data_IF_495984607897
#
_entry.id   IF_495984607897
#
_cell.length_a   1.000
_cell.length_b   1.000
_cell.length_c   1.000
_cell.angle_alpha   90.00
_cell.angle_beta   90.00
_cell.angle_gamma   90.00
#
_symmetry.space_group_name_H-M   'P 1'
#
loop_
_entity.id
_entity.type
_entity.pdbx_description
1 polymer ?
#
# COMPACT_ATOMS: atom_id res chain seq x y z
N UNK A 1 -14.12 6.85 19.00
CA UNK A 1 -15.44 7.78 18.95
C UNK A 1 -15.81 7.30 17.56
N UNK A 2 -16.84 6.78 17.12
CA UNK A 2 -16.99 6.29 15.80
C UNK A 2 -17.95 7.60 15.62
N UNK A 3 -17.70 8.42 14.63
CA UNK A 3 -17.90 9.59 13.59
C UNK A 3 -19.18 9.65 12.95
N UNK A 4 -20.10 10.72 12.95
CA UNK A 4 -21.41 11.13 12.15
C UNK A 4 -21.61 9.52 10.89
N UNK A 5 -20.98 9.50 10.25
CA UNK A 5 -20.92 8.74 9.28
C UNK A 5 -20.49 7.17 9.14
N UNK A 6 -20.23 6.56 10.75
CA UNK A 6 -20.02 5.34 10.95
C UNK A 6 -18.83 4.82 10.51
N UNK A 7 -17.84 5.73 10.35
CA UNK A 7 -16.54 5.50 9.99
C UNK A 7 -15.18 5.85 10.92
N UNK A 8 -14.66 5.48 11.74
CA UNK A 8 -13.80 5.65 12.85
C UNK A 8 -12.42 6.13 12.12
N UNK A 9 -12.49 7.96 12.00
CA UNK A 9 -10.88 8.36 11.08
C UNK A 9 -9.43 7.65 11.92
N UNK A 10 -9.42 7.27 13.06
CA UNK A 10 -8.20 7.01 13.86
C UNK A 10 -8.30 4.90 13.21
N UNK A 11 -9.18 4.43 13.15
CA UNK A 11 -9.15 3.32 12.36
C UNK A 11 -8.66 3.38 11.22
N UNK A 12 -8.99 4.00 10.23
CA UNK A 12 -8.20 4.73 8.50
C UNK A 12 -7.11 4.73 8.45
N UNK A 13 -6.85 5.66 9.75
CA UNK A 13 -5.00 6.01 10.10
C UNK A 13 -4.12 4.99 10.27
N UNK A 14 -4.62 3.89 11.18
CA UNK A 14 -4.17 2.67 11.67
C UNK A 14 -3.94 1.49 10.34
N UNK A 15 -5.04 1.27 9.53
CA UNK A 15 -5.09 0.72 8.22
C UNK A 15 -4.17 1.13 7.36
N UNK A 16 -3.81 2.74 7.54
CA UNK A 16 -2.84 2.86 6.36
C UNK A 16 -1.17 2.51 7.11
N UNK A 17 -1.23 2.83 8.40
CA UNK A 17 0.17 2.65 9.01
C UNK A 17 0.74 1.03 8.72
N UNK A 18 -0.64 -0.20 8.56
CA UNK A 18 -0.33 -1.11 8.25
C UNK A 18 0.25 -1.37 7.01
N UNK A 19 -0.18 -0.83 5.73
CA UNK A 19 0.16 -0.64 4.36
C UNK A 19 1.31 -0.18 4.43
N UNK A 20 1.85 0.65 4.62
CA UNK A 20 3.10 1.49 4.96
C UNK A 20 4.42 -0.03 5.39
N UNK A 21 3.97 -0.29 6.74
CA UNK A 21 4.71 -1.62 6.71
C UNK A 21 4.82 -2.64 6.62
N UNK A 22 3.75 -2.92 5.89
CA UNK A 22 3.71 -3.89 4.64
C UNK A 22 4.54 -3.51 3.36
N UNK A 23 4.43 -2.18 2.50
CA UNK A 23 5.06 -1.97 1.66
C UNK A 23 6.64 -1.78 2.05
N UNK A 24 7.64 -1.64 3.65
CA UNK A 24 8.99 -1.25 4.00
C UNK A 24 9.44 -2.88 4.09
N UNK A 25 8.26 -4.03 4.42
CA UNK A 25 8.76 -5.18 5.01
C UNK A 25 8.82 -6.17 3.32
N UNK A 26 8.12 -5.33 2.30
CA UNK A 26 8.34 -6.21 0.66
C UNK A 26 9.58 -5.61 0.52
N UNK A 27 10.48 -5.09 0.80
CA UNK A 27 11.89 -4.26 0.71
C UNK A 27 12.71 -5.66 0.19
N UNK A 28 12.88 -6.14 1.43
CA UNK A 28 13.68 -6.85 1.61
C UNK A 28 13.60 -8.54 0.74
N UNK A 29 12.56 -8.83 1.12
CA UNK A 29 12.02 -10.10 0.32
C UNK A 29 12.32 -9.91 -1.38
N UNK A 30 11.94 -8.49 -1.70
CA UNK A 30 12.18 -8.32 -3.16
C UNK A 30 13.95 -8.25 -3.15
N UNK A 31 14.61 -7.85 -2.80
CA UNK A 31 15.73 -7.96 -3.17
C UNK A 31 16.60 -9.22 -2.88
N UNK A 32 16.24 -9.67 -2.04
CA UNK A 32 16.43 -11.54 -1.79
C UNK A 32 16.35 -12.43 -2.89
N UNK A 33 14.75 -12.01 -3.87
CA UNK A 33 14.67 -12.64 -4.86
C UNK A 33 15.16 -12.08 -6.42
N UNK A 34 15.83 -10.60 -6.46
CA UNK A 34 16.61 -10.36 -7.28
C UNK A 34 17.98 -11.13 -7.35
N UNK A 35 18.50 -11.21 -5.88
CA UNK A 35 19.36 -11.66 -5.55
C UNK A 35 19.97 -13.31 -6.13
N UNK A 36 18.89 -14.00 -5.82
CA UNK A 36 18.62 -15.39 -6.24
C UNK A 36 18.08 -15.39 -7.69
N UNK A 37 17.77 -14.70 -8.05
CA UNK A 37 17.62 -14.72 -9.43
C UNK A 37 18.17 -14.49 -10.66
N UNK A 38 19.13 -13.71 -9.71
CA UNK A 38 20.60 -13.36 -10.94
C UNK A 38 21.70 -14.68 -10.63
N UNK A 39 21.80 -15.31 -9.28
CA UNK A 39 22.20 -16.58 -9.15
C UNK A 39 22.26 -17.75 -10.09
N UNK A 40 21.15 -17.74 -10.03
CA UNK A 40 20.57 -18.71 -11.06
C UNK A 40 20.76 -18.43 -12.43
N UNK A 41 20.45 -17.15 -12.48
CA UNK A 41 21.21 -16.54 -14.23
C UNK A 41 22.27 -17.07 -14.67
N UNK A 42 23.30 -16.78 -13.21
CA UNK A 42 25.39 -16.92 -13.76
C UNK A 42 25.24 -18.50 -13.90
N UNK A 43 24.50 -19.53 -12.61
CA UNK A 43 24.64 -20.88 -12.70
C UNK A 43 24.19 -21.26 -13.91
N UNK A 44 23.27 -21.34 -14.38
CA UNK A 44 22.82 -21.92 -15.75
C UNK A 44 23.63 -21.17 -17.09
N UNK A 45 23.70 -19.80 -16.93
CA UNK A 45 24.98 -19.67 -17.96
C UNK A 45 26.50 -20.84 -17.79
N UNK A 46 26.65 -20.35 -16.77
CA UNK A 46 28.30 -21.91 -16.39
C UNK A 46 28.18 -23.70 -17.27
N UNK A 47 26.70 -23.72 -17.24
CA UNK A 47 26.28 -24.92 -17.04
C UNK A 47 26.16 -24.67 -18.82
N UNK A 48 25.82 -24.04 -19.85
CA UNK A 48 25.76 -24.11 -20.88
C UNK A 48 24.85 -24.77 -21.34
N UNK A 49 23.33 -24.67 -20.38
CA UNK A 49 22.37 -25.45 -20.54
C UNK A 49 21.17 -24.78 -21.80
N UNK A 50 20.87 -25.27 -22.58
CA UNK A 50 19.56 -25.43 -23.71
C UNK A 50 19.09 -23.85 -23.83
N UNK A 51 19.55 -23.08 -24.49
CA UNK A 51 19.24 -21.42 -24.36
C UNK A 51 17.95 -20.83 -24.32
N UNK A 52 17.05 -21.85 -24.65
CA UNK A 52 15.56 -21.44 -25.11
C UNK A 52 14.65 -21.85 -24.27
N UNK A 53 15.50 -22.80 -22.82
CA UNK A 53 14.81 -22.92 -21.76
C UNK A 53 15.26 -21.74 -20.90
N UNK A 54 16.30 -21.52 -20.57
CA UNK A 54 16.92 -20.62 -19.77
C UNK A 54 16.60 -19.22 -20.08
N UNK A 55 16.26 -18.87 -21.27
CA UNK A 55 15.42 -17.81 -22.09
C UNK A 55 14.09 -17.58 -21.00
N UNK A 56 13.30 -18.64 -21.70
CA UNK A 56 12.46 -18.33 -20.76
C UNK A 56 11.95 -18.16 -19.47
N UNK A 57 12.98 -19.08 -18.54
CA UNK A 57 13.20 -19.03 -16.97
C UNK A 57 13.62 -17.70 -16.69
N UNK A 58 14.52 -16.63 -17.67
CA UNK A 58 15.19 -15.49 -17.13
C UNK A 58 14.34 -14.47 -17.47
N UNK A 59 12.85 -14.58 -18.52
CA UNK A 59 11.89 -13.30 -18.56
C UNK A 59 10.72 -13.85 -18.11
N UNK A 60 10.46 -15.13 -16.94
CA UNK A 60 9.96 -15.52 -15.53
C UNK A 60 10.51 -14.36 -14.68
N UNK A 61 11.35 -14.75 -14.31
CA UNK A 61 12.04 -13.92 -13.29
C UNK A 61 12.19 -12.63 -13.31
N UNK A 62 12.49 -12.11 -14.35
CA UNK A 62 12.39 -10.84 -14.54
C UNK A 62 10.77 -10.03 -14.86
N UNK A 63 9.70 -10.90 -14.87
CA UNK A 63 8.78 -10.35 -15.08
C UNK A 63 7.72 -10.65 -13.64
N UNK A 64 8.30 -11.16 -12.97
CA UNK A 64 7.70 -11.74 -11.65
C UNK A 64 8.78 -10.47 -10.89
N UNK A 65 9.90 -9.92 -11.22
CA UNK A 65 10.57 -9.20 -10.03
C UNK A 65 9.92 -7.79 -10.34
N UNK A 66 9.77 -7.39 -11.92
CA UNK A 66 8.73 -6.03 -11.83
C UNK A 66 7.18 -6.70 -11.82
N UNK A 67 7.00 -7.66 -11.33
CA UNK A 67 5.08 -7.23 -10.96
C UNK A 67 5.57 -6.95 -9.19
N UNK A 68 6.16 -7.62 -8.64
CA UNK A 68 6.88 -7.42 -7.02
C UNK A 68 7.24 -5.93 -6.94
N UNK A 69 8.12 -5.82 -7.42
CA UNK A 69 8.67 -4.08 -7.58
C UNK A 69 7.71 -3.29 -7.76
N UNK A 70 6.19 -3.54 -8.06
CA UNK A 70 5.00 -2.36 -8.13
C UNK A 70 3.92 -2.46 -6.84
N UNK A 71 4.28 -3.88 -6.22
CA UNK A 71 4.15 -3.88 -4.88
C UNK A 71 3.99 -2.45 -3.71
N UNK A 72 5.36 -2.41 -3.16
CA UNK A 72 5.55 -1.05 -2.51
C UNK A 72 4.65 0.07 -2.82
N UNK A 73 4.47 0.77 -4.52
CA UNK A 73 3.92 1.44 -4.77
C UNK A 73 2.56 1.56 -4.45
N UNK A 74 2.35 0.46 -5.00
CA UNK A 74 0.53 0.23 -4.81
C UNK A 74 0.12 0.58 -3.20
N UNK A 75 0.79 -0.23 -2.57
CA UNK A 75 0.80 0.04 -1.03
C UNK A 75 0.79 1.47 -0.47
N UNK A 76 1.53 1.93 -0.13
CA UNK A 76 1.98 3.45 -0.33
C UNK A 76 0.98 4.30 -0.91
N UNK A 77 0.83 3.88 -2.13
CA UNK A 77 -0.73 4.82 -2.73
C UNK A 77 -2.11 4.51 -2.20
N UNK A 78 -2.41 3.21 -1.15
CA UNK A 78 -3.29 3.20 -0.95
C UNK A 78 -3.21 3.62 0.54
N UNK A 79 -2.31 3.81 1.42
CA UNK A 79 -2.13 4.42 2.58
C UNK A 79 -2.51 5.63 2.80
N UNK A 80 -1.76 6.48 1.52
CA UNK A 80 -2.23 7.71 1.57
C UNK A 80 -3.39 8.21 1.22
N UNK A 81 -4.41 7.59 0.04
CA UNK A 81 -5.61 7.31 0.45
C UNK A 81 -6.75 7.02 1.45
N UNK A 82 -6.02 5.66 2.08
CA UNK A 82 -6.83 5.89 3.57
C UNK A 82 -6.72 7.62 4.17
N UNK A 83 -5.42 7.86 4.57
CA UNK A 83 -5.20 9.27 5.18
C UNK A 83 -6.03 9.91 4.85
N UNK A 84 -6.07 10.51 4.07
CA UNK A 84 -6.85 11.43 2.87
C UNK A 84 -8.33 11.22 2.92
N UNK A 85 -8.92 10.32 3.03
CA UNK A 85 -10.69 9.69 3.80
C UNK A 85 -10.52 9.98 5.36
N UNK A 86 -9.44 9.99 6.09
CA UNK A 86 -9.32 9.67 7.38
C UNK A 86 -9.50 11.46 7.87
N UNK A 87 -8.81 12.24 6.71
CA UNK A 87 -9.09 13.75 7.34
C UNK A 87 -10.32 14.24 6.34
N UNK A 88 -10.88 13.51 5.42
CA UNK A 88 -12.13 13.80 5.25
C UNK A 88 -13.61 13.64 6.37
N UNK A 89 -13.26 12.48 6.72
CA UNK A 89 -14.32 12.53 7.66
C UNK A 89 -13.94 13.23 9.11
N UNK A 90 -12.56 13.46 9.58
CA UNK A 90 -12.90 14.49 10.79
C UNK A 90 -13.37 15.85 10.19
N UNK A 91 -13.22 16.28 9.11
CA UNK A 91 -13.38 17.69 8.59
C UNK A 91 -15.05 17.66 8.86
N UNK A 92 -15.39 16.44 8.37
CA UNK A 92 -17.21 16.41 7.80
C UNK A 92 -18.30 16.16 9.21
N UNK A 93 -17.71 15.43 10.39
CA UNK A 93 -18.03 15.28 11.71
C UNK A 93 -17.89 16.70 12.64
N UNK A 94 -16.62 17.90 12.14
CA UNK A 94 -16.54 18.87 12.39
C UNK A 94 -16.90 20.26 12.39
N UNK A 95 -17.76 19.79 10.56
CA UNK A 95 -18.54 20.68 10.48
C UNK A 95 -20.12 20.28 11.00
N UNK A 96 -20.23 19.25 10.95
CA UNK A 96 -21.56 18.79 11.01
C UNK A 96 -22.15 18.93 12.71
N UNK A 97 -20.96 18.89 13.80
CA UNK A 97 -20.73 19.88 15.31
C UNK A 97 -21.25 20.95 14.77
N UNK A 98 -20.76 21.60 14.06
CA UNK A 98 -20.41 22.95 13.64
C UNK A 98 -22.31 23.83 13.92
N UNK A 99 -22.79 23.11 12.82
CA UNK A 99 -24.46 22.99 12.45
C UNK A 99 -25.04 22.63 13.16
N UNK A 100 -24.94 21.79 14.37
CA UNK A 100 -25.71 20.83 15.40
C UNK A 100 -25.87 22.50 16.21
N UNK A 101 -24.42 23.05 16.84
CA UNK A 101 -24.10 23.75 17.70
C UNK A 101 -25.01 25.08 17.12
N UNK A 102 -24.92 25.44 16.23
CA UNK A 102 -25.61 26.94 15.64
C UNK A 102 -27.24 26.63 15.70
N UNK A 103 -27.90 25.49 15.19
CA UNK A 103 -29.00 25.21 15.23
C UNK A 103 -29.63 25.53 16.69
N UNK A 104 -29.25 24.65 17.77
CA UNK A 104 -29.21 24.87 19.17
C UNK A 104 -29.18 26.04 19.15
N UNK A 105 -28.51 26.79 19.06
CA UNK A 105 -28.06 28.48 19.10
C UNK A 105 -29.40 29.19 19.22
N UNK A 106 -29.73 29.06 17.28
CA UNK A 106 -30.91 30.09 17.35
C UNK A 106 -32.10 29.15 18.06
N UNK A 107 -32.69 28.01 18.38
CA UNK A 107 -33.98 27.98 18.85
C UNK A 107 -34.06 28.03 20.31
N UNK A 108 -32.76 28.82 20.82
CA UNK A 108 -33.15 29.10 22.33
C UNK A 108 -32.58 30.81 22.28
N UNK A 109 -32.70 31.85 21.14
CA UNK A 109 -32.90 32.75 20.98
C UNK A 109 -34.26 33.36 20.87
#
# INVERSE_FOLDING_TARGET
MTGQYGVEPTALTDLAGKFDLQAEDLADPIHAFAGTSAEVGEAFGALGACDGAMEKYQKLLAGTLEALSHLPEVFTGDAARLRINASNYQDADQVAIGHLQSAARVQWA
#
